data_IF_351963002448
#
_entry.id   IF_351963002448
#
_cell.length_a   1.000
_cell.length_b   1.000
_cell.length_c   1.000
_cell.angle_alpha   90.00
_cell.angle_beta   90.00
_cell.angle_gamma   90.00
#
_symmetry.space_group_name_H-M   'P 1'
#
loop_
_entity.id
_entity.type
_entity.pdbx_description
1 polymer ?
#
# COMPACT_ATOMS: atom_id res chain seq x y z
N UNK A 1 9.30 -17.91 -2.38
CA UNK A 1 8.34 -16.77 -3.00
C UNK A 1 8.91 -15.43 -2.62
N UNK A 2 8.44 -14.70 -3.35
CA UNK A 2 9.01 -13.45 -3.02
C UNK A 2 8.16 -12.52 -2.77
N UNK A 3 7.93 -11.56 -1.66
CA UNK A 3 6.78 -10.73 -0.31
C UNK A 3 6.59 -10.11 -1.02
N UNK A 4 5.46 -9.74 -1.07
CA UNK A 4 4.45 -8.15 -1.61
C UNK A 4 4.09 -7.51 -0.36
N UNK A 5 4.43 -6.37 0.03
CA UNK A 5 3.71 -5.29 0.40
C UNK A 5 2.82 -4.30 0.11
N UNK A 6 1.62 -4.60 0.22
CA UNK A 6 0.21 -3.42 -0.15
C UNK A 6 0.43 -2.35 0.69
N UNK A 7 0.62 -1.24 0.06
CA UNK A 7 0.00 0.12 0.76
C UNK A 7 -1.37 0.25 0.30
N UNK A 8 -1.97 0.50 0.95
CA UNK A 8 -3.41 1.08 1.04
C UNK A 8 -3.89 2.46 1.51
N UNK A 9 -5.22 2.90 1.57
CA UNK A 9 -5.57 3.91 1.88
C UNK A 9 -6.03 5.02 1.01
N UNK A 10 -7.14 5.64 1.58
CA UNK A 10 -7.98 6.98 0.22
C UNK A 10 -6.90 7.79 -0.19
N UNK A 11 -7.72 8.67 -1.18
CA UNK A 11 -6.62 9.81 -1.72
C UNK A 11 -6.32 10.78 -1.04
N UNK A 12 -4.96 11.57 -0.81
CA UNK A 12 -4.14 11.89 -0.48
C UNK A 12 -3.71 11.73 1.01
N UNK A 13 -4.27 11.00 1.81
CA UNK A 13 -3.30 10.25 3.04
C UNK A 13 -1.99 9.97 2.96
N UNK A 14 -1.38 10.31 2.14
CA UNK A 14 -0.11 10.26 1.92
C UNK A 14 0.92 9.01 1.76
N UNK A 15 0.50 7.35 0.99
CA UNK A 15 0.61 6.41 0.36
C UNK A 15 1.99 6.93 -0.34
N UNK A 16 1.71 7.84 -1.42
CA UNK A 16 3.42 8.04 -2.17
C UNK A 16 4.46 8.47 -1.36
N UNK A 17 4.04 9.28 -0.19
CA UNK A 17 5.08 9.81 0.83
C UNK A 17 5.81 8.44 1.65
N UNK A 18 4.96 7.85 2.05
CA UNK A 18 5.30 6.45 2.65
C UNK A 18 6.20 5.73 1.83
N UNK A 19 5.74 5.35 0.90
CA UNK A 19 6.29 4.70 -0.70
C UNK A 19 7.80 5.24 -0.51
N UNK A 20 7.74 6.67 -1.08
CA UNK A 20 9.02 7.74 -1.42
C UNK A 20 10.54 7.21 0.08
N UNK A 21 9.73 7.47 1.22
CA UNK A 21 10.27 7.08 2.40
C UNK A 21 10.62 5.41 2.63
N UNK A 22 10.15 4.41 1.95
CA UNK A 22 10.62 3.21 2.13
C UNK A 22 11.99 2.91 1.14
N UNK A 23 11.71 3.37 -0.32
CA UNK A 23 12.52 3.63 -0.93
C UNK A 23 13.80 4.11 -0.48
N UNK A 24 14.12 5.21 0.04
CA UNK A 24 15.36 6.24 0.33
C UNK A 24 15.49 5.51 2.00
N UNK A 25 14.60 4.63 2.33
CA UNK A 25 15.44 3.83 3.74
C UNK A 25 16.00 2.75 3.42
N UNK A 26 15.82 1.82 2.01
CA UNK A 26 15.81 0.54 1.72
C UNK A 26 16.63 0.67 0.28
N UNK A 27 17.32 1.52 -0.10
CA UNK A 27 18.02 2.19 -1.10
C UNK A 27 19.17 0.76 -1.59
N UNK A 28 19.57 -0.12 -0.41
CA UNK A 28 20.25 -0.94 -1.07
C UNK A 28 20.21 -2.33 -0.62
N UNK A 29 18.83 -2.44 -0.84
CA UNK A 29 17.93 -3.93 -0.76
C UNK A 29 17.54 -3.97 -2.12
N UNK A 30 17.00 -5.49 -2.56
CA UNK A 30 17.13 -5.53 -4.07
C UNK A 30 15.82 -5.53 -3.86
N UNK A 31 14.76 -4.70 -3.70
CA UNK A 31 13.18 -4.28 -3.53
C UNK A 31 12.43 -3.67 -5.10
N UNK A 32 11.71 -4.05 -5.69
CA UNK A 32 10.95 -3.31 -6.57
C UNK A 32 9.70 -2.67 -6.08
N UNK A 33 9.45 -1.75 -6.56
CA UNK A 33 8.17 -0.20 -6.45
C UNK A 33 7.64 -0.26 -7.72
N UNK A 34 6.12 -0.55 -7.21
CA UNK A 34 5.32 -0.84 -8.11
C UNK A 34 4.39 0.27 -7.71
N UNK A 35 4.34 1.68 -8.45
CA UNK A 35 3.25 2.65 -8.60
C UNK A 35 2.40 2.46 -9.45
N UNK A 36 1.17 3.30 -8.47
CA UNK A 36 -0.24 2.88 -9.06
C UNK A 36 -0.57 4.45 -9.50
N UNK A 37 -0.47 5.38 -10.94
CA UNK A 37 -0.41 6.85 -11.33
C UNK A 37 -1.72 6.78 -11.26
N UNK A 38 -2.57 8.04 -10.80
CA UNK A 38 -3.91 8.19 -10.79
C UNK A 38 -4.08 9.76 -10.81
N UNK A 39 -3.00 10.67 -11.35
CA UNK A 39 -2.84 12.13 -11.31
C UNK A 39 -1.99 12.55 -12.43
N UNK A 40 -2.89 13.64 -13.24
CA UNK A 40 -2.17 13.75 -14.27
C UNK A 40 -1.10 15.59 -13.72
N UNK A 41 -1.04 15.27 -12.56
CA UNK A 41 -0.13 15.98 -11.67
C UNK A 41 1.08 15.21 -10.72
N UNK A 42 1.26 14.01 -11.19
CA UNK A 42 2.43 13.24 -10.62
C UNK A 42 3.73 13.70 -11.17
N UNK A 43 4.10 14.91 -10.75
CA UNK A 43 5.73 15.15 -11.00
C UNK A 43 6.84 14.37 -10.19
N UNK A 44 5.70 13.50 -9.16
CA UNK A 44 6.15 12.81 -7.72
C UNK A 44 6.45 11.25 -8.50
N UNK A 45 6.02 10.96 -8.66
CA UNK A 45 6.27 9.24 -9.65
C UNK A 45 7.26 9.37 -10.23
N UNK A 46 7.26 10.32 -11.55
CA UNK A 46 8.57 10.37 -12.54
C UNK A 46 9.68 10.84 -11.74
N UNK A 47 9.74 11.30 -10.75
CA UNK A 47 11.26 12.08 -10.06
C UNK A 47 12.01 11.09 -9.27
N UNK A 48 11.02 10.10 -8.75
CA UNK A 48 11.20 8.79 -7.88
C UNK A 48 11.93 8.00 -9.17
N UNK A 49 11.06 7.34 -10.25
CA UNK A 49 11.46 6.66 -11.31
C UNK A 49 12.68 7.12 -12.42
N UNK A 50 13.25 8.57 -12.42
CA UNK A 50 14.60 8.81 -12.83
C UNK A 50 15.65 9.20 -11.55
N UNK A 51 15.78 8.88 -10.53
CA UNK A 51 16.65 8.40 -9.07
C UNK A 51 16.64 6.66 -8.96
N UNK A 52 15.98 6.47 -9.26
CA UNK A 52 16.02 4.84 -9.16
C UNK A 52 15.15 3.81 -10.05
N UNK A 53 16.38 3.01 -11.22
CA UNK A 53 16.20 2.06 -11.66
C UNK A 53 15.21 1.30 -11.34
N UNK A 54 15.23 0.72 -10.33
CA UNK A 54 14.26 -0.43 -9.63
C UNK A 54 12.88 -0.45 -9.35
N UNK A 55 12.11 1.42 -9.64
CA UNK A 55 11.24 1.76 -9.39
C UNK A 55 10.28 1.60 -11.13
N UNK A 56 9.36 0.94 -10.95
CA UNK A 56 8.52 0.90 -12.19
C UNK A 56 6.95 1.15 -12.25
N UNK A 57 6.86 2.63 -12.88
CA UNK A 57 5.45 2.76 -12.72
C UNK A 57 4.59 2.33 -13.59
N UNK A 58 3.45 2.09 -13.32
CA UNK A 58 2.66 1.66 -13.91
C UNK A 58 1.20 2.48 -14.44
N UNK A 59 1.12 3.44 -15.59
CA UNK A 59 0.60 4.58 -15.70
C UNK A 59 -0.77 4.03 -16.44
N UNK A 60 -1.71 5.09 -15.15
CA UNK A 60 -3.19 5.40 -15.23
C UNK A 60 -4.24 4.37 -14.63
N UNK A 61 -4.41 4.43 -14.00
CA UNK A 61 -6.40 3.58 -13.36
C UNK A 61 -5.91 2.71 -12.11
N UNK A 62 -6.73 1.95 -11.85
CA UNK A 62 -6.14 1.12 -10.40
C UNK A 62 -5.43 -0.44 -10.85
N UNK A 63 -4.66 -0.75 -10.17
CA UNK A 63 -3.71 -2.19 -10.70
C UNK A 63 -4.88 -3.13 -10.60
N UNK A 64 -5.98 -3.00 -9.25
CA UNK A 64 -6.85 -3.97 -8.91
C UNK A 64 -8.19 -4.17 -10.05
N UNK A 65 -8.29 -2.91 -10.74
CA UNK A 65 -9.19 -2.95 -11.73
C UNK A 65 -8.84 -3.68 -13.41
N UNK A 66 -9.89 -4.32 -13.97
CA UNK A 66 -9.87 -5.36 -15.21
C UNK A 66 -9.31 -4.73 -16.22
N UNK A 67 -9.46 -3.22 -16.43
CA UNK A 67 -8.26 -2.75 -17.42
C UNK A 67 -7.16 -2.81 -16.76
N UNK A 68 -6.41 -2.99 -16.34
CA UNK A 68 -4.54 -2.47 -15.74
C UNK A 68 -4.52 -4.17 -15.49
N UNK A 69 -5.31 -5.12 -14.63
CA UNK A 69 -4.71 -6.28 -14.73
C UNK A 69 -3.93 -7.14 -15.04
N UNK A 70 -3.73 -6.99 -16.67
CA UNK A 70 -3.39 -7.46 -17.89
C UNK A 70 -1.63 -6.75 -17.18
N UNK A 71 -1.56 -5.59 -17.05
CA UNK A 71 -0.32 -5.00 -17.35
C UNK A 71 0.53 -5.06 -16.11
N UNK A 72 -0.44 -5.31 -14.95
CA UNK A 72 0.03 -5.48 -13.93
C UNK A 72 0.61 -6.93 -13.59
N UNK A 73 0.03 -7.98 -14.40
CA UNK A 73 0.37 -9.38 -14.26
C UNK A 73 1.77 -9.29 -15.17
N UNK A 74 2.06 -8.33 -16.66
CA UNK A 74 3.02 -8.57 -17.35
C UNK A 74 4.38 -7.97 -16.66
N UNK A 75 4.17 -7.02 -15.36
CA UNK A 75 5.10 -6.40 -14.97
C UNK A 75 5.58 -7.72 -13.64
N UNK A 76 4.73 -7.87 -12.97
CA UNK A 76 5.08 -9.49 -11.92
C UNK A 76 6.13 -10.14 -12.62
N UNK A 77 5.05 -10.66 -13.83
CA UNK A 77 5.81 -12.22 -14.46
C UNK A 77 7.62 -11.34 -14.85
N UNK A 78 7.42 -10.38 -15.51
CA UNK A 78 8.92 -9.52 -15.84
C UNK A 78 10.11 -9.65 -14.58
N UNK A 79 9.31 -9.16 -13.82
CA UNK A 79 10.13 -9.06 -12.77
C UNK A 79 10.52 -10.53 -11.94
N UNK A 80 10.17 -11.33 -12.24
CA UNK A 80 10.46 -12.98 -11.89
C UNK A 80 11.11 -13.33 -12.74
N UNK A 81 11.09 -12.96 -13.99
CA UNK A 81 12.02 -13.70 -15.04
C UNK A 81 13.80 -12.77 -14.88
N UNK A 82 13.56 -11.27 -14.96
CA UNK A 82 14.28 -10.50 -15.61
C UNK A 82 15.57 -10.37 -13.95
N UNK A 83 14.94 -10.63 -13.03
CA UNK A 83 15.18 -9.93 -11.43
C UNK A 83 15.38 -11.44 -10.58
N UNK A 84 16.79 -12.42 -10.71
CA UNK A 84 16.45 -13.52 -10.28
C UNK A 84 16.90 -13.23 -8.73
N UNK A 85 17.77 -11.92 -8.23
CA UNK A 85 18.01 -11.65 -7.24
C UNK A 85 16.79 -11.01 -6.16
N UNK A 86 15.78 -10.23 -6.88
CA UNK A 86 14.43 -9.39 -6.20
C UNK A 86 14.27 -10.32 -4.25
N UNK A 87 14.48 -9.33 -3.42
CA UNK A 87 13.89 -9.74 -2.29
C UNK A 87 12.30 -9.28 -1.46
N UNK A 88 11.68 -8.64 -2.63
CA UNK A 88 10.59 -8.02 -2.21
C UNK A 88 9.79 -6.90 -3.63
N UNK A 89 8.56 -7.03 -3.00
CA UNK A 89 7.84 -6.06 -4.32
C UNK A 89 6.64 -5.46 -3.37
N UNK A 90 7.28 -4.12 -3.05
CA UNK A 90 6.07 -2.74 -2.55
C UNK A 90 5.25 -2.60 -3.43
N UNK A 91 4.10 -2.58 -3.27
CA UNK A 91 2.79 -2.08 -4.01
C UNK A 91 1.88 -0.67 -3.55
N UNK A 92 2.06 0.36 -4.26
CA UNK A 92 1.27 1.59 -4.10
C UNK A 92 -0.47 0.89 -4.57
N UNK A 93 -1.72 0.52 -3.90
CA UNK A 93 -2.72 0.65 -4.40
C UNK A 93 -3.18 2.07 -4.96
N UNK A 94 -4.30 2.18 -5.62
CA UNK A 94 -5.23 3.21 -6.08
C UNK A 94 -5.95 3.76 -4.65
N UNK A 95 -6.22 5.22 -4.45
CA UNK A 95 -7.02 5.03 -2.73
C UNK A 95 -8.50 4.57 -2.68
N UNK A 96 -9.03 4.13 -4.27
CA UNK A 96 -9.83 3.52 -3.89
C UNK A 96 -10.06 1.97 -4.56
N UNK A 97 -8.88 1.52 -4.41
CA UNK A 97 -8.73 -0.04 -4.35
C UNK A 97 -9.50 -1.06 -3.46
N UNK A 98 -9.85 -1.64 -3.47
CA UNK A 98 -10.23 -3.46 -2.63
C UNK A 98 -9.05 -3.85 -2.14
N UNK A 99 -8.68 -3.85 -0.78
CA UNK A 99 -7.23 -5.20 -1.38
C UNK A 99 -7.73 -6.54 -1.14
N UNK A 100 -9.06 -6.41 -0.60
CA UNK A 100 -9.10 -7.99 0.18
C UNK A 100 -9.27 -8.85 -1.66
N UNK A 101 -9.27 -8.13 -2.69
CA UNK A 101 -9.35 -8.93 -3.84
C UNK A 101 -7.82 -9.35 -4.63
N UNK A 102 -6.58 -8.93 -3.66
CA UNK A 102 -5.38 -9.50 -4.44
C UNK A 102 -4.92 -10.61 -4.06
N UNK A 103 -5.51 -11.35 -3.23
CA UNK A 103 -5.29 -12.67 -2.84
C UNK A 103 -5.36 -13.82 -4.18
N UNK A 104 -7.27 -13.63 -4.48
CA UNK A 104 -7.44 -13.72 -5.30
C UNK A 104 -6.90 -14.01 -6.71
N UNK A 105 -6.50 -12.47 -7.20
CA UNK A 105 -5.66 -11.90 -8.54
C UNK A 105 -4.95 -12.89 -8.47
N UNK A 106 -3.93 -12.53 -7.59
CA UNK A 106 -2.69 -13.80 -7.18
C UNK A 106 -2.89 -15.20 -7.83
N UNK A 107 -3.66 -15.51 -7.39
CA UNK A 107 -4.10 -17.02 -7.88
C UNK A 107 -4.39 -17.13 -8.83
N UNK A 108 -5.56 -16.54 -9.45
CA UNK A 108 -5.98 -16.61 -10.82
C UNK A 108 -5.36 -16.11 -11.92
N UNK A 109 -4.20 -15.64 -11.45
CA UNK A 109 -3.03 -15.01 -12.52
C UNK A 109 -1.66 -16.15 -12.26
N UNK A 110 -1.82 -17.11 -11.36
CA UNK A 110 -0.57 -17.87 -11.28
C UNK A 110 0.74 -17.07 -10.26
N UNK A 111 0.73 -16.19 -10.04
CA UNK A 111 1.63 -15.10 -9.30
C UNK A 111 1.85 -15.69 -8.00
N UNK A 112 0.63 -16.54 -7.49
CA UNK A 112 0.61 -16.92 -6.26
C UNK A 112 1.98 -18.40 -6.48
N UNK A 113 2.40 -18.72 -7.01
CA UNK A 113 3.59 -19.64 -7.51
C UNK A 113 5.04 -19.04 -7.40
N UNK A 114 4.83 -17.35 -7.45
CA UNK A 114 5.93 -16.60 -7.36
C UNK A 114 6.39 -16.12 -6.30
N UNK A 115 4.91 -15.35 -6.07
CA UNK A 115 4.95 -14.20 -5.41
C UNK A 115 3.84 -14.64 -3.97
N UNK A 116 3.97 -13.93 -2.54
CA UNK A 116 3.20 -14.05 -1.57
C UNK A 116 2.66 -12.44 -0.92
N UNK A 117 1.63 -12.42 -0.53
CA UNK A 117 1.41 -11.43 0.37
C UNK A 117 1.68 -11.48 1.43
N UNK A 118 2.70 -10.76 1.58
CA UNK A 118 3.27 -10.83 3.30
C UNK A 118 2.67 -9.82 4.28
N UNK A 119 2.08 -8.73 3.64
CA UNK A 119 1.95 -7.58 4.49
C UNK A 119 0.39 -6.53 4.04
N UNK A 120 -0.44 -6.02 4.29
CA UNK A 120 -0.99 -5.03 4.05
C UNK A 120 -1.05 -3.75 4.89
N UNK A 121 -0.47 -2.64 4.40
CA UNK A 121 -0.05 -1.32 5.05
C UNK A 121 -1.13 -0.06 4.42
N UNK A 122 -1.98 0.03 5.68
CA UNK A 122 -3.34 0.84 5.71
C UNK A 122 -3.25 1.99 6.01
N UNK A 123 -2.99 3.00 5.29
CA UNK A 123 -2.79 4.78 6.05
C UNK A 123 -4.17 5.25 5.96
N UNK A 124 -4.89 5.51 7.36
CA UNK A 124 -5.70 6.59 7.59
C UNK A 124 -4.85 7.86 7.84
N UNK A 125 -6.63 8.75 7.66
CA UNK A 125 -5.98 10.66 8.31
C UNK A 125 -7.25 10.94 8.64
N UNK A 126 -7.34 11.44 9.91
CA UNK A 126 -8.60 11.59 10.60
C UNK A 126 -9.67 12.72 9.93
N UNK A 127 -9.20 13.44 9.00
CA UNK A 127 -10.49 13.94 7.97
C UNK A 127 -10.97 13.48 6.83
N UNK A 128 -10.63 12.66 6.28
CA UNK A 128 -11.02 11.87 5.20
C UNK A 128 -11.45 10.71 5.89
N UNK A 129 -11.27 9.95 6.47
CA UNK A 129 -11.75 8.69 7.27
C UNK A 129 -13.20 9.01 7.45
N UNK A 130 -13.04 9.92 8.32
CA UNK A 130 -14.28 10.31 9.17
C UNK A 130 -15.83 10.45 8.16
N UNK A 131 -15.14 11.39 7.13
CA UNK A 131 -16.16 12.02 6.27
C UNK A 131 -16.39 10.61 5.45
N UNK A 132 -15.89 9.88 4.85
CA UNK A 132 -15.89 8.92 3.77
C UNK A 132 -16.33 7.10 4.57
N UNK A 133 -16.11 6.88 5.63
CA UNK A 133 -16.16 5.68 6.38
C UNK A 133 -17.72 5.22 5.96
N UNK A 134 -18.87 6.36 5.85
CA UNK A 134 -20.30 5.65 6.26
C UNK A 134 -20.68 5.72 4.47
N UNK A 135 -19.60 6.64 3.84
CA UNK A 135 -20.22 6.53 2.66
C UNK A 135 -19.50 5.72 1.22
N UNK A 136 -18.42 5.26 1.74
CA UNK A 136 -17.52 4.51 0.63
C UNK A 136 -16.57 2.84 1.27
N UNK A 137 -17.66 2.00 0.54
CA UNK A 137 -17.06 0.58 1.35
C UNK A 137 -15.82 0.32 1.36
N UNK A 138 -15.49 0.42 0.55
CA UNK A 138 -13.84 0.43 0.26
C UNK A 138 -12.83 1.06 1.35
N UNK A 139 -12.81 1.88 2.02
CA UNK A 139 -12.59 2.64 3.61
C UNK A 139 -12.72 1.27 4.80
N UNK A 140 -13.79 0.55 4.59
CA UNK A 140 -13.98 -0.32 5.48
C UNK A 140 -13.08 -0.99 5.24
N UNK A 141 -13.48 -1.75 3.48
CA UNK A 141 -12.18 -3.04 3.21
C UNK A 141 -10.61 -2.77 3.44
N UNK A 142 -10.73 -1.66 3.28
CA UNK A 142 -9.23 -1.12 3.45
C UNK A 142 -8.77 -1.64 5.05
N UNK A 143 -9.35 -0.93 6.26
CA UNK A 143 -9.29 -1.40 7.05
C UNK A 143 -8.82 -2.92 7.58
N UNK A 144 -10.17 -3.30 7.34
CA UNK A 144 -10.26 -5.11 7.72
C UNK A 144 -9.42 -5.61 7.34
N UNK A 145 -8.92 -5.33 5.68
CA UNK A 145 -7.60 -6.15 5.13
C UNK A 145 -6.49 -5.31 6.15
N UNK A 146 -6.19 -4.63 6.84
CA UNK A 146 -4.81 -4.18 7.01
C UNK A 146 -4.56 -4.94 8.21
N UNK A 147 -3.03 -5.57 7.89
CA UNK A 147 -1.87 -5.75 8.97
C UNK A 147 -1.69 -4.47 10.05
N UNK A 148 -1.34 -3.58 9.32
CA UNK A 148 -1.16 -2.51 10.28
C UNK A 148 -1.74 -0.99 9.76
N UNK A 149 -2.20 -0.67 10.64
CA UNK A 149 -3.09 0.24 10.53
C UNK A 149 -2.28 2.08 10.45
N UNK A 150 -1.46 2.68 9.36
CA UNK A 150 -1.15 4.13 9.73
C UNK A 150 -2.04 5.20 9.86
N UNK A 151 -2.43 5.56 11.62
CA UNK A 151 -2.79 6.91 11.04
C UNK A 151 -1.93 7.93 11.30
N UNK A 152 -1.64 8.42 9.81
CA UNK A 152 -0.73 9.73 9.54
C UNK A 152 -1.44 10.82 9.79
N UNK A 153 -0.54 11.61 9.22
CA UNK A 153 -0.49 13.07 9.68
C UNK A 153 -1.21 13.66 11.12
N UNK A 154 -0.85 12.87 12.28
CA UNK A 154 -1.18 13.05 13.72
C UNK A 154 -0.86 14.43 14.33
N UNK A 155 0.19 15.45 13.53
CA UNK A 155 0.31 16.70 13.99
C UNK A 155 -0.42 17.74 13.58
N UNK A 156 -1.30 17.49 12.50
CA UNK A 156 -2.27 18.09 11.73
C UNK A 156 -3.71 18.45 12.70
N UNK A 157 -3.47 17.39 13.68
CA UNK A 157 -5.02 16.94 14.76
C UNK A 157 -4.50 17.30 15.89
N UNK A 158 -5.88 17.49 16.91
CA UNK A 158 -6.40 17.46 17.95
C UNK A 158 -6.02 16.16 18.92
N UNK A 159 -6.04 15.59 19.67
CA UNK A 159 -5.59 14.38 20.81
C UNK A 159 -7.84 13.93 20.63
N UNK A 160 -8.09 14.59 20.53
CA UNK A 160 -10.09 13.85 20.57
C UNK A 160 -10.43 13.36 19.25
N UNK A 161 -9.59 14.24 17.83
CA UNK A 161 -10.08 13.96 16.77
C UNK A 161 -9.21 12.60 16.50
N UNK A 162 -7.95 12.64 17.23
CA UNK A 162 -7.08 10.92 16.56
C UNK A 162 -7.77 9.89 17.57
N UNK A 163 -7.89 10.10 18.39
CA UNK A 163 -8.62 8.63 19.77
C UNK A 163 -10.02 8.61 19.19
N UNK A 164 -10.87 9.69 18.84
CA UNK A 164 -11.94 9.60 17.96
C UNK A 164 -11.92 8.51 16.08
N UNK A 165 -10.74 8.83 15.75
CA UNK A 165 -10.29 7.99 14.70
C UNK A 165 -10.07 6.64 14.76
N UNK A 166 -9.35 6.72 15.80
CA UNK A 166 -8.49 5.43 16.31
C UNK A 166 -9.96 4.57 17.14
N UNK A 167 -10.79 4.96 17.81
CA UNK A 167 -11.53 4.20 17.80
C UNK A 167 -13.16 3.52 16.69
N UNK A 168 -13.12 4.80 15.76
CA UNK A 168 -13.77 4.49 14.58
C UNK A 168 -12.68 3.05 13.51
N UNK A 169 -11.59 3.11 14.00
CA UNK A 169 -11.12 1.82 12.89
C UNK A 169 -11.42 0.56 13.76
N UNK A 170 -11.20 0.62 15.05
CA UNK A 170 -11.04 -0.20 16.45
C UNK A 170 -12.68 -0.70 15.90
N UNK A 171 -13.68 -0.16 15.83
CA UNK A 171 -15.11 -0.46 15.45
C UNK A 171 -14.91 -1.05 14.75
N UNK A 172 -14.46 -1.19 13.56
CA UNK A 172 -14.02 -1.74 12.18
C UNK A 172 -13.33 -3.03 12.27
N UNK A 173 -12.11 -3.20 13.11
CA UNK A 173 -11.24 -3.85 13.42
C UNK A 173 -10.25 -4.35 14.78
N UNK A 174 -11.64 -4.79 15.85
CA UNK A 174 -11.38 -4.66 17.27
C UNK A 174 -9.89 -4.92 17.78
N UNK A 175 -8.58 -5.74 17.00
CA UNK A 175 -7.35 -6.30 16.65
C UNK A 175 -6.73 -5.39 16.21
N UNK A 176 -6.99 -4.34 15.60
CA UNK A 176 -6.39 -3.57 14.49
C UNK A 176 -4.87 -3.18 15.52
N UNK A 177 -3.65 -3.64 14.74
CA UNK A 177 -2.21 -2.73 14.89
C UNK A 177 -2.34 -1.62 14.11
N UNK A 178 -2.36 -0.54 15.33
CA UNK A 178 -2.45 0.89 14.62
C UNK A 178 -1.52 2.19 14.96
N UNK A 179 -1.10 2.28 14.72
CA UNK A 179 0.14 3.25 15.21
C UNK A 179 0.08 4.46 14.74
N UNK A 180 0.23 6.11 15.30
CA UNK A 180 0.25 7.20 14.56
C UNK A 180 1.19 7.85 13.94
N UNK A 181 1.27 8.43 12.86
CA UNK A 181 2.77 8.57 12.15
C UNK A 181 2.38 10.25 11.70
N UNK A 182 3.67 10.23 11.37
CA UNK A 182 3.54 12.02 10.91
C UNK A 182 4.70 11.47 9.47
N UNK A 183 3.96 11.95 8.34
CA UNK A 183 5.03 12.14 6.84
C UNK A 183 5.33 10.49 6.74
N UNK A 184 4.28 9.71 7.21
CA UNK A 184 4.46 7.87 7.16
C UNK A 184 5.75 7.47 7.76
N UNK A 185 6.36 8.40 8.85
CA UNK A 185 7.50 7.78 9.91
C UNK A 185 6.97 6.60 10.58
N UNK A 186 7.18 5.65 10.12
CA UNK A 186 7.65 4.33 11.02
C UNK A 186 8.68 3.32 11.09
N UNK A 187 8.71 2.54 12.41
CA UNK A 187 9.84 1.69 12.35
C UNK A 187 9.01 0.23 12.30
N UNK A 188 9.20 -0.09 11.05
CA UNK A 188 7.63 -1.15 10.82
C UNK A 188 8.70 -2.15 9.73
N UNK A 189 9.19 -3.41 10.02
CA UNK A 189 9.23 -4.39 8.66
C UNK A 189 8.16 -4.43 8.03
N UNK A 190 8.70 -4.07 6.35
CA UNK A 190 8.01 -4.07 5.67
C UNK A 190 7.29 -4.97 5.26
N UNK A 191 8.30 -6.20 4.98
CA UNK A 191 7.55 -7.64 4.50
C UNK A 191 7.12 -8.27 6.03
N UNK A 192 7.45 -8.10 7.16
CA UNK A 192 7.24 -8.86 8.79
C UNK A 192 5.82 -9.32 8.94
N UNK A 193 5.93 -10.60 9.12
CA UNK A 193 4.52 -11.53 9.60
C UNK A 193 4.14 -10.85 9.95
N UNK A 194 2.53 -10.85 10.41
CA UNK A 194 1.66 -10.89 10.67
C UNK A 194 0.92 -12.65 10.79
N UNK A 195 1.91 -13.79 11.12
CA UNK A 195 1.14 -14.63 11.40
C UNK A 195 1.65 -16.14 10.69
N UNK A 196 2.85 -16.78 10.36
CA UNK A 196 3.20 -17.87 10.42
C UNK A 196 2.37 -18.72 11.35
N UNK A 197 1.25 -19.37 11.51
CA UNK A 197 0.70 -20.60 11.67
C UNK A 197 -0.42 -21.01 11.88
#
# INVERSE_FOLDING_TARGET
MIPICLITGFLGTGKTTLLKRIVEENRDRKWIYLINEFSALDVDGAMVSEENSDVVSIPGGSIFCKCLVTEFIGQMTKIHEQHGDVEGVVIEASGMADPRVIADMLKETQLDQHFELANILTIVEPRSFRALIHTLPNIIHQVEAADLVLLNKSDLFDEDRLAATEQAVRNIKADANLVRCVKGKIDFPVFGNSGSH
#
